data_IF_709506510179
#
_entry.id   IF_709506510179
#
_cell.length_a   1.000
_cell.length_b   1.000
_cell.length_c   1.000
_cell.angle_alpha   90.00
_cell.angle_beta   90.00
_cell.angle_gamma   90.00
#
_symmetry.space_group_name_H-M   'P 1'
#
loop_
_entity.id
_entity.type
_entity.pdbx_description
1 polymer ?
#
# COMPACT_ATOMS: atom_id res chain seq x y z
N UNK A 1 -7.08 17.97 14.91
CA UNK A 1 -6.71 16.84 15.65
C UNK A 1 -5.03 17.53 15.46
N UNK A 2 -4.72 17.77 16.51
CA UNK A 2 -3.52 17.62 16.34
C UNK A 2 -2.39 16.49 16.67
N UNK A 3 -0.68 16.46 16.09
CA UNK A 3 -0.04 15.16 16.40
C UNK A 3 0.24 15.11 18.17
N UNK A 4 -0.18 15.72 18.69
CA UNK A 4 0.28 15.54 20.14
C UNK A 4 -1.55 14.98 20.76
N UNK A 5 -2.61 14.96 19.78
CA UNK A 5 -3.85 14.50 20.45
C UNK A 5 -3.62 13.34 19.70
N UNK A 6 -3.12 13.06 18.49
CA UNK A 6 -3.19 11.41 18.04
C UNK A 6 -2.31 10.83 18.66
N UNK A 7 -0.89 10.95 19.34
CA UNK A 7 0.07 10.45 19.61
C UNK A 7 -0.42 9.95 20.87
N UNK A 8 -1.38 10.84 21.68
CA UNK A 8 -1.95 10.78 23.05
C UNK A 8 -3.31 9.60 22.84
N UNK A 9 -4.15 9.33 21.63
CA UNK A 9 -4.73 8.91 21.35
C UNK A 9 -4.23 7.20 21.12
N UNK A 10 -2.87 7.30 20.34
CA UNK A 10 -2.38 5.83 20.28
C UNK A 10 -1.84 5.22 21.32
N UNK A 11 -1.55 6.05 22.70
CA UNK A 11 -0.89 5.94 23.40
C UNK A 11 -1.89 5.23 24.83
N UNK A 12 -3.19 5.58 24.11
CA UNK A 12 -4.79 5.14 25.28
C UNK A 12 -4.84 3.89 24.79
N UNK A 13 -4.51 3.37 23.67
CA UNK A 13 -5.18 2.35 22.77
C UNK A 13 -4.09 0.84 23.54
N UNK A 14 -3.22 0.74 23.93
CA UNK A 14 -2.46 -0.13 25.32
C UNK A 14 -1.84 -1.13 24.03
N UNK A 15 -1.75 -0.90 23.15
CA UNK A 15 -1.38 -1.96 22.13
C UNK A 15 0.25 -1.65 22.21
N UNK A 16 0.76 -3.15 21.63
CA UNK A 16 2.53 -3.51 21.76
C UNK A 16 3.09 -2.12 20.65
N UNK A 17 4.45 -2.37 21.09
CA UNK A 17 5.44 -1.27 20.88
C UNK A 17 5.41 -1.43 18.83
N UNK A 18 5.17 -2.44 18.73
CA UNK A 18 5.83 -2.06 17.19
C UNK A 18 4.40 -1.95 16.25
N UNK A 19 3.06 -2.27 16.89
CA UNK A 19 1.69 -1.30 16.41
C UNK A 19 1.74 0.02 16.59
N UNK A 20 2.18 0.23 17.67
CA UNK A 20 2.37 1.60 18.49
C UNK A 20 3.00 3.11 16.97
N UNK A 21 4.19 2.04 16.73
CA UNK A 21 5.68 2.39 16.36
C UNK A 21 4.80 2.87 14.55
N UNK A 22 4.16 1.70 13.71
CA UNK A 22 3.33 1.63 12.68
C UNK A 22 2.93 3.08 12.89
N UNK A 23 1.47 3.39 13.57
CA UNK A 23 1.16 4.28 13.84
C UNK A 23 1.51 5.49 13.89
N UNK A 24 2.81 5.25 15.14
CA UNK A 24 2.74 7.22 14.80
C UNK A 24 3.46 7.73 13.71
N UNK A 25 4.15 6.54 12.97
CA UNK A 25 4.71 6.58 11.71
C UNK A 25 3.68 7.16 10.74
N UNK A 26 2.48 6.59 10.63
CA UNK A 26 2.01 6.48 9.69
C UNK A 26 1.85 5.67 8.75
N UNK A 27 2.50 4.50 9.23
CA UNK A 27 3.67 3.83 7.94
C UNK A 27 2.30 2.35 7.29
N UNK A 28 1.46 3.02 6.46
CA UNK A 28 0.37 1.66 5.96
C UNK A 28 0.87 1.07 5.57
N UNK A 29 2.12 0.60 4.81
CA UNK A 29 2.36 -0.51 4.78
C UNK A 29 2.71 -1.42 5.88
N UNK A 30 3.38 -1.12 6.60
CA UNK A 30 3.78 -1.63 8.32
C UNK A 30 2.23 -1.95 8.92
N UNK A 31 1.50 -1.09 8.84
CA UNK A 31 0.05 -1.28 9.65
C UNK A 31 -1.10 -1.82 8.58
N UNK A 32 -0.53 -2.11 7.17
CA UNK A 32 -1.23 -3.44 6.39
C UNK A 32 -0.78 -4.63 6.77
N UNK A 33 0.50 -4.78 6.72
CA UNK A 33 1.22 -6.51 7.41
C UNK A 33 0.45 -6.36 8.64
N UNK A 34 0.73 -5.61 9.81
CA UNK A 34 0.50 -6.23 11.06
C UNK A 34 -1.11 -6.38 11.19
N UNK A 35 -2.09 -5.98 10.76
CA UNK A 35 -3.55 -6.27 10.41
C UNK A 35 -3.73 -7.56 9.03
N UNK A 36 -2.96 -8.33 8.61
CA UNK A 36 -3.33 -9.37 8.01
C UNK A 36 -3.53 -9.26 6.71
N UNK A 37 -3.60 -7.82 5.69
CA UNK A 37 -3.70 -7.21 4.57
C UNK A 37 -3.16 -7.71 3.47
N UNK A 38 -4.15 -7.67 2.29
CA UNK A 38 -3.61 -8.18 1.31
C UNK A 38 -2.93 -7.46 0.50
N UNK A 39 -2.22 -8.72 -0.62
CA UNK A 39 -1.49 -7.75 -1.22
C UNK A 39 -1.70 -6.94 -2.61
N UNK A 40 -1.71 -5.51 -3.17
CA UNK A 40 -2.48 -4.97 -4.09
C UNK A 40 -2.53 -6.06 -5.36
N UNK A 41 -3.86 -6.48 -5.60
CA UNK A 41 -4.05 -6.96 -6.51
C UNK A 41 -4.61 -5.53 -8.11
N UNK A 42 -3.88 -5.81 -8.87
CA UNK A 42 -3.92 -5.06 -9.82
C UNK A 42 -4.74 -5.91 -10.75
N UNK A 43 -6.09 -5.07 -11.00
CA UNK A 43 -7.10 -5.67 -12.34
C UNK A 43 -6.81 -4.84 -13.49
N UNK A 44 -6.12 -5.96 -14.42
CA UNK A 44 -5.68 -5.25 -15.75
C UNK A 44 -6.89 -5.32 -16.07
N UNK A 45 -8.23 -4.52 -16.82
CA UNK A 45 -9.22 -3.97 -17.62
C UNK A 45 -8.74 -4.24 -19.23
N UNK A 46 -8.66 -4.81 -20.33
CA UNK A 46 -8.57 -4.91 -21.22
C UNK A 46 -9.66 -4.44 -22.32
N UNK A 47 -9.64 -3.75 -22.98
CA UNK A 47 -10.83 -3.35 -24.33
C UNK A 47 -10.88 -4.41 -25.33
N UNK A 48 -12.17 -4.57 -25.75
CA UNK A 48 -12.59 -6.39 -26.23
C UNK A 48 -11.18 -6.77 -27.61
N UNK A 49 -10.91 -5.55 -28.03
CA UNK A 49 -9.70 -5.74 -29.34
C UNK A 49 -8.02 -5.73 -28.80
N UNK A 50 -8.15 -5.74 -27.43
CA UNK A 50 -6.85 -6.17 -26.59
C UNK A 50 -7.05 -7.26 -25.85
N UNK A 51 -5.97 -8.08 -26.60
CA UNK A 51 -5.90 -9.51 -25.71
C UNK A 51 -5.30 -9.64 -25.08
N UNK A 52 -5.04 -9.91 -23.52
CA UNK A 52 -4.27 -10.29 -22.80
C UNK A 52 -3.02 -11.43 -23.29
N UNK A 53 -1.99 -10.70 -23.62
CA UNK A 53 -0.77 -11.60 -23.95
C UNK A 53 -1.14 -12.87 -23.27
N UNK A 54 -1.51 -13.48 -23.61
CA UNK A 54 -0.86 -15.84 -22.97
C UNK A 54 0.59 -15.51 -22.24
N UNK A 55 0.37 -15.28 -21.47
CA UNK A 55 2.48 -15.15 -20.20
C UNK A 55 2.33 -16.90 -19.99
N UNK A 56 3.00 -17.65 -20.71
CA UNK A 56 3.40 -18.73 -20.29
C UNK A 56 4.18 -18.52 -19.32
N UNK A 57 3.81 -19.41 -18.12
CA UNK A 57 4.33 -19.53 -16.56
C UNK A 57 5.68 -19.08 -16.70
N UNK A 58 5.62 -17.66 -16.34
CA UNK A 58 6.85 -16.94 -15.97
C UNK A 58 6.86 -15.96 -14.59
N UNK A 59 7.86 -16.53 -13.45
CA UNK A 59 7.74 -15.74 -12.49
C UNK A 59 7.39 -14.25 -12.74
N UNK A 60 6.67 -13.36 -12.28
CA UNK A 60 7.14 -11.79 -12.64
C UNK A 60 8.37 -11.36 -11.18
N UNK A 61 9.31 -11.59 -11.41
CA UNK A 61 10.69 -10.52 -11.02
C UNK A 61 10.07 -9.38 -11.13
N UNK A 62 9.94 -8.75 -10.05
CA UNK A 62 10.56 -7.06 -10.09
C UNK A 62 10.09 -5.82 -10.61
N UNK A 63 9.30 -4.87 -9.82
CA UNK A 63 9.88 -3.47 -9.74
C UNK A 63 9.55 -2.75 -11.07
N UNK A 64 7.97 -2.04 -11.08
CA UNK A 64 8.46 -0.81 -11.88
C UNK A 64 7.08 0.32 -10.93
N UNK A 65 8.01 1.18 -10.01
CA UNK A 65 7.18 2.14 -9.69
C UNK A 65 7.47 3.54 -11.06
N UNK A 66 6.56 3.91 -11.39
CA UNK A 66 5.99 4.96 -11.65
C UNK A 66 4.62 6.09 -11.63
N UNK A 67 4.78 6.72 -10.91
CA UNK A 67 4.13 8.26 -10.51
C UNK A 67 4.97 9.55 -10.49
N UNK A 68 4.87 10.21 -11.26
CA UNK A 68 4.86 11.66 -11.67
C UNK A 68 4.32 12.10 -12.84
N UNK A 69 3.26 12.87 -12.52
CA UNK A 69 2.71 13.16 -13.99
C UNK A 69 2.49 14.61 -14.10
N UNK A 70 2.93 15.96 -14.40
CA UNK A 70 2.15 16.75 -14.97
C UNK A 70 3.19 17.36 -15.94
N UNK A 71 2.83 18.52 -16.80
CA UNK A 71 1.03 18.81 -17.27
C UNK A 71 1.65 18.18 -19.03
N UNK A 72 0.50 18.20 -19.07
CA UNK A 72 0.04 18.38 -21.04
C UNK A 72 0.58 19.61 -21.52
N UNK A 73 0.85 20.09 -23.13
CA UNK A 73 1.17 21.09 -23.50
C UNK A 73 0.00 22.34 -23.70
#
# INVERSE_FOLDING_TARGET
MTAADYNAAIDALGIDEPEATALRGRDSTAISDLLGGRSKMMCMIWAPDQQPAKEDDQPLEGDVPVEDNPPEE
#
